data_IF_721242535916
#
_entry.id   IF_721242535916
#
_cell.length_a   1.000
_cell.length_b   1.000
_cell.length_c   1.000
_cell.angle_alpha   90.00
_cell.angle_beta   90.00
_cell.angle_gamma   90.00
#
_symmetry.space_group_name_H-M   'P 1'
#
loop_
_entity.id
_entity.type
_entity.pdbx_description
1 polymer ?
#
# COMPACT_ATOMS: atom_id res chain seq x y z
N UNK A 1 -10.00 -0.94 34.04
CA UNK A 1 -10.03 -2.18 33.36
C UNK A 1 -11.37 -2.93 32.55
N UNK A 2 -11.06 -1.95 31.32
CA UNK A 2 -12.21 -1.84 29.94
C UNK A 2 -12.13 -3.46 29.84
N UNK A 3 -12.64 -4.44 29.68
CA UNK A 3 -12.87 -5.75 29.10
C UNK A 3 -13.15 -5.44 27.55
N UNK A 4 -12.53 -5.71 27.21
CA UNK A 4 -12.31 -6.44 25.77
C UNK A 4 -13.41 -7.52 25.55
N UNK A 5 -14.39 -7.11 25.11
CA UNK A 5 -15.32 -8.44 24.22
C UNK A 5 -14.95 -8.94 23.41
N UNK A 6 -14.83 -10.35 23.43
CA UNK A 6 -13.83 -10.71 22.27
C UNK A 6 -15.17 -10.39 20.85
N UNK A 7 -14.82 -9.82 19.30
CA UNK A 7 -15.68 -9.89 18.57
C UNK A 7 -16.01 -10.84 18.44
N UNK A 8 -17.57 -10.97 18.05
CA UNK A 8 -18.29 -12.35 17.53
C UNK A 8 -17.54 -12.49 16.12
N UNK A 9 -17.43 -13.84 16.08
CA UNK A 9 -16.91 -14.36 14.69
C UNK A 9 -17.71 -14.39 13.72
N UNK A 10 -19.24 -14.16 13.54
CA UNK A 10 -20.11 -13.69 12.41
C UNK A 10 -19.71 -11.68 12.04
N UNK A 11 -19.42 -11.23 12.67
CA UNK A 11 -18.35 -9.87 12.71
C UNK A 11 -17.11 -9.87 12.15
N UNK A 12 -16.31 -10.49 12.88
CA UNK A 12 -15.14 -10.50 12.10
C UNK A 12 -15.20 -11.11 10.85
N UNK A 13 -15.88 -12.23 10.55
CA UNK A 13 -16.40 -12.59 8.89
C UNK A 13 -16.56 -12.07 8.00
N UNK A 14 -17.87 -11.55 8.54
CA UNK A 14 -18.30 -9.93 7.99
C UNK A 14 -17.76 -8.88 7.38
N UNK A 15 -17.15 -8.28 8.36
CA UNK A 15 -15.75 -7.50 8.47
C UNK A 15 -14.67 -7.46 7.27
N UNK A 16 -14.56 -9.27 7.40
CA UNK A 16 -13.27 -9.36 6.14
C UNK A 16 -13.83 -9.55 4.93
N UNK A 17 -15.29 -9.53 5.00
CA UNK A 17 -15.39 -9.31 3.82
C UNK A 17 -15.55 -7.99 3.05
N UNK A 18 -16.16 -7.33 4.00
CA UNK A 18 -15.73 -5.78 3.13
C UNK A 18 -14.32 -5.44 3.11
N UNK A 19 -13.81 -6.12 4.16
CA UNK A 19 -12.13 -5.65 3.68
C UNK A 19 -11.98 -5.67 2.46
N UNK A 20 -12.17 -6.80 2.10
CA UNK A 20 -12.02 -7.43 1.16
C UNK A 20 -12.33 -6.32 -0.62
N UNK A 21 -13.56 -6.19 -0.24
CA UNK A 21 -14.21 -5.16 -1.24
C UNK A 21 -13.88 -4.09 -1.04
N UNK A 22 -13.51 -3.03 -0.06
CA UNK A 22 -13.00 -1.80 0.27
C UNK A 22 -11.56 -1.51 0.34
N UNK A 23 -10.72 -2.23 -0.31
CA UNK A 23 -9.37 -2.21 -0.68
C UNK A 23 -9.12 -0.79 -1.95
N UNK A 24 -10.07 -0.69 -2.56
CA UNK A 24 -10.43 0.19 -3.27
C UNK A 24 -10.89 1.54 -3.23
N UNK A 25 -11.97 1.87 -2.23
CA UNK A 25 -12.51 3.14 -1.68
C UNK A 25 -11.92 3.69 -0.59
N UNK A 26 -12.53 4.44 0.14
CA UNK A 26 -12.48 5.03 1.56
C UNK A 26 -13.63 4.29 2.38
N UNK A 27 -12.87 4.11 3.55
CA UNK A 27 -13.61 2.75 4.33
C UNK A 27 -14.49 3.59 5.48
N UNK A 28 -15.33 3.10 6.23
CA UNK A 28 -16.39 4.36 6.88
C UNK A 28 -15.25 4.24 7.99
N UNK A 29 -15.69 4.46 9.10
CA UNK A 29 -15.46 4.75 10.25
C UNK A 29 -15.56 4.16 10.91
N UNK A 30 -16.60 3.54 10.94
CA UNK A 30 -16.91 2.38 11.91
C UNK A 30 -16.04 0.70 11.14
N UNK A 31 -16.04 1.07 9.94
CA UNK A 31 -15.19 -0.61 9.29
C UNK A 31 -14.03 -0.79 9.44
N UNK A 32 -13.06 1.24 10.25
CA UNK A 32 -12.06 1.06 9.97
C UNK A 32 -11.43 0.85 11.77
N UNK A 33 -12.77 1.47 12.73
CA UNK A 33 -12.77 0.79 14.32
C UNK A 33 -13.10 -0.59 14.10
N UNK A 34 -13.38 -0.94 13.64
CA UNK A 34 -13.84 -2.52 13.71
C UNK A 34 -12.50 -3.32 13.49
N UNK A 35 -11.72 -2.86 12.17
CA UNK A 35 -10.60 -3.39 11.76
C UNK A 35 -8.97 -3.21 12.98
N UNK A 36 -9.70 -2.32 13.21
CA UNK A 36 -8.06 -1.94 14.57
C UNK A 36 -8.50 -3.18 15.75
N UNK A 37 -9.91 -2.95 16.12
CA UNK A 37 -10.21 -3.84 17.03
C UNK A 37 -9.66 -5.35 16.91
N UNK A 38 -9.74 -5.93 15.54
CA UNK A 38 -9.58 -7.38 15.04
C UNK A 38 -7.87 -7.42 15.02
N UNK A 39 -6.93 -6.11 14.82
CA UNK A 39 -5.75 -5.85 14.94
C UNK A 39 -5.35 -6.04 16.01
N UNK A 40 -5.78 -5.53 16.96
CA UNK A 40 -5.29 -5.49 18.44
C UNK A 40 -5.43 -7.07 19.22
N UNK A 41 -7.05 -7.77 18.70
CA UNK A 41 -6.81 -8.91 19.13
C UNK A 41 -5.88 -10.14 18.53
N UNK A 42 -5.70 -9.84 17.12
CA UNK A 42 -4.49 -10.77 16.20
C UNK A 42 -3.68 -10.13 17.36
N UNK A 43 -3.21 -8.95 17.34
CA UNK A 43 -2.26 -8.78 18.13
C UNK A 43 -1.52 -9.52 19.90
N UNK A 44 -2.35 -9.46 20.46
CA UNK A 44 -2.73 -9.85 21.76
C UNK A 44 -2.66 -11.36 21.90
N UNK A 45 -3.59 -11.45 21.03
CA UNK A 45 -3.75 -13.30 21.11
C UNK A 45 -3.55 -14.00 19.63
N UNK A 46 -2.06 -13.78 19.62
CA UNK A 46 -1.14 -14.62 18.47
C UNK A 46 -1.16 -15.61 19.12
N UNK A 47 -1.87 -16.77 18.22
CA UNK A 47 -1.43 -18.08 18.88
C UNK A 47 -0.55 -18.29 19.16
N UNK A 48 0.13 -18.35 20.40
CA UNK A 48 1.05 -18.62 21.38
C UNK A 48 1.70 -19.95 20.66
N UNK A 49 1.74 -20.21 19.89
CA UNK A 49 2.41 -21.38 19.15
C UNK A 49 2.91 -21.69 17.72
N UNK A 50 2.60 -20.08 16.90
CA UNK A 50 3.16 -19.28 15.66
C UNK A 50 3.76 -18.10 15.76
N UNK A 51 3.85 -17.47 16.66
CA UNK A 51 4.93 -16.34 16.88
C UNK A 51 6.43 -16.44 17.18
N UNK A 52 6.77 -17.41 16.57
CA UNK A 52 8.51 -18.06 16.54
C UNK A 52 9.24 -16.40 16.06
N UNK A 53 10.03 -16.00 16.63
CA UNK A 53 10.56 -14.56 16.37
C UNK A 53 10.18 -13.50 16.63
N UNK A 54 8.86 -13.00 17.45
CA UNK A 54 8.27 -12.33 17.46
C UNK A 54 8.15 -12.17 19.49
N UNK A 55 9.33 -11.39 19.83
CA UNK A 55 9.37 -10.72 20.86
C UNK A 55 7.76 -9.75 21.92
N UNK A 56 7.24 -10.71 22.99
CA UNK A 56 6.23 -10.30 23.43
C UNK A 56 5.96 -8.56 23.95
N UNK A 57 7.24 -7.74 24.01
CA UNK A 57 8.11 -6.61 24.06
C UNK A 57 7.41 -6.04 22.74
N UNK A 58 7.45 -6.29 21.64
CA UNK A 58 7.80 -6.09 20.49
C UNK A 58 5.83 -5.75 20.30
N UNK A 59 5.00 -6.83 20.87
CA UNK A 59 3.46 -6.95 20.39
C UNK A 59 2.93 -6.01 21.53
N UNK A 60 3.72 -5.74 22.59
CA UNK A 60 3.01 -5.02 24.23
C UNK A 60 3.13 -2.89 22.96
N UNK A 61 4.24 -3.08 22.03
CA UNK A 61 5.00 -1.46 21.86
C UNK A 61 3.82 -1.28 20.80
N UNK A 62 3.22 -2.24 20.26
CA UNK A 62 1.95 -2.02 19.29
C UNK A 62 0.75 -2.13 19.62
N UNK A 63 0.49 -2.66 20.75
CA UNK A 63 -1.24 -3.20 20.99
C UNK A 63 -1.96 -1.20 21.84
N UNK A 64 -0.73 -0.44 22.75
CA UNK A 64 -1.14 1.14 23.01
C UNK A 64 -1.48 1.75 21.98
N UNK A 65 -0.21 1.88 20.78
CA UNK A 65 -0.24 2.52 19.73
C UNK A 65 -2.28 2.54 18.94
N UNK A 66 -2.18 1.13 18.63
CA UNK A 66 -3.35 0.49 18.08
C UNK A 66 -4.74 0.92 18.87
N UNK A 67 -4.80 0.76 20.09
CA UNK A 67 -5.88 1.15 21.03
C UNK A 67 -6.31 2.65 21.19
N UNK A 68 -5.42 3.28 21.45
CA UNK A 68 -5.53 4.71 21.38
C UNK A 68 -5.32 5.35 20.34
N UNK A 69 -5.05 4.72 18.81
CA UNK A 69 -5.41 5.44 17.89
C UNK A 69 -7.09 5.56 17.39
N UNK A 70 -7.29 4.19 17.99
CA UNK A 70 -9.16 3.59 17.62
C UNK A 70 -9.92 5.03 18.45
N UNK A 71 -9.72 5.14 19.37
CA UNK A 71 -10.76 6.44 20.00
C UNK A 71 -10.78 7.34 19.41
N UNK A 72 -11.96 8.00 19.71
CA UNK A 72 -12.56 9.66 18.55
C UNK A 72 -11.91 10.49 19.49
N UNK A 73 -10.98 11.13 18.61
CA UNK A 73 -10.13 12.65 18.45
C UNK A 73 -8.71 11.81 18.72
N UNK A 74 -8.19 11.01 19.06
CA UNK A 74 -6.72 10.90 19.88
C UNK A 74 -5.90 11.39 18.29
N UNK A 75 -5.05 12.00 18.87
CA UNK A 75 -3.56 12.22 18.21
C UNK A 75 -2.51 11.17 17.82
N UNK A 76 -2.91 9.95 17.90
CA UNK A 76 -1.60 8.97 17.63
C UNK A 76 -1.69 8.90 15.98
N UNK A 77 -0.59 8.39 15.98
CA UNK A 77 -0.31 8.62 14.47
C UNK A 77 0.72 7.61 14.25
N UNK A 78 0.35 6.07 14.37
CA UNK A 78 0.12 5.05 13.96
C UNK A 78 -0.07 4.64 12.35
N UNK A 79 0.39 3.88 11.40
CA UNK A 79 0.39 3.57 10.09
C UNK A 79 -0.45 2.37 10.48
N UNK A 80 -0.18 1.18 11.29
CA UNK A 80 -0.65 0.25 11.57
C UNK A 80 -2.13 0.62 12.26
N UNK A 81 -2.73 1.33 12.65
CA UNK A 81 -4.18 1.78 12.74
C UNK A 81 -4.56 2.07 11.76
N UNK A 82 -5.52 1.22 11.25
CA UNK A 82 -6.68 1.88 10.14
C UNK A 82 -7.53 2.69 10.39
N UNK A 83 -7.94 3.42 11.71
CA UNK A 83 -8.46 4.57 12.01
C UNK A 83 -7.62 5.71 11.53
N UNK A 84 -6.12 5.80 12.12
CA UNK A 84 -5.24 6.92 12.16
C UNK A 84 -5.15 6.83 10.44
N UNK A 85 -4.81 5.93 10.13
CA UNK A 85 -4.08 5.37 8.77
C UNK A 85 -5.44 6.62 7.84
N UNK A 86 -6.55 6.39 7.77
CA UNK A 86 -8.18 6.90 7.28
C UNK A 86 -7.85 8.68 7.46
N UNK A 87 -7.02 9.01 8.47
CA UNK A 87 -7.43 10.41 9.16
C UNK A 87 -6.51 10.80 7.91
N UNK A 88 -5.77 10.21 7.72
CA UNK A 88 -4.42 10.71 6.38
C UNK A 88 -4.85 10.72 5.35
N UNK A 89 -5.72 9.40 4.89
CA UNK A 89 -6.01 9.52 3.56
C UNK A 89 -6.98 10.16 2.90
N UNK A 90 -7.78 10.57 3.71
CA UNK A 90 -8.93 11.33 3.65
C UNK A 90 -8.47 12.19 2.86
N UNK A 91 -7.74 13.61 3.77
CA UNK A 91 -6.92 14.87 3.23
C UNK A 91 -6.73 14.27 2.11
N UNK A 92 -5.73 13.59 2.20
CA UNK A 92 -4.42 12.90 0.59
C UNK A 92 -5.68 13.02 -0.45
N UNK A 93 -6.42 12.29 -0.93
CA UNK A 93 -7.11 11.78 -1.62
C UNK A 93 -7.84 12.90 -2.35
N UNK A 94 -8.60 14.16 -1.65
CA UNK A 94 -8.81 15.34 -1.90
C UNK A 94 -7.95 16.10 -2.66
N UNK A 95 -6.38 16.07 -1.98
CA UNK A 95 -5.48 17.19 -2.40
C UNK A 95 -4.81 16.34 -3.79
N UNK A 96 -5.20 14.87 -3.60
CA UNK A 96 -4.54 14.54 -4.96
C UNK A 96 -5.33 14.39 -6.66
N UNK A 97 -6.79 14.91 -5.86
CA UNK A 97 -7.89 15.14 -7.22
C UNK A 97 -8.17 16.55 -6.83
N UNK A 98 -7.42 17.30 -6.26
CA UNK A 98 -7.28 18.46 -6.99
C UNK A 98 -6.32 18.64 -7.59
N UNK A 99 -5.31 18.62 -7.40
CA UNK A 99 -4.01 18.53 -7.99
C UNK A 99 -4.35 17.73 -9.41
N UNK A 100 -4.69 16.74 -9.78
CA UNK A 100 -5.08 16.41 -11.36
C UNK A 100 -6.41 17.04 -11.74
N UNK A 101 -6.75 17.94 -10.92
CA UNK A 101 -8.10 19.02 -11.77
C UNK A 101 -7.10 20.29 -11.86
N UNK A 102 -6.52 20.54 -11.21
CA UNK A 102 -5.46 21.50 -11.43
C UNK A 102 -4.45 21.37 -12.87
N UNK A 103 -4.45 20.00 -13.24
CA UNK A 103 -3.56 19.81 -14.31
C UNK A 103 -4.55 19.70 -15.86
N UNK A 104 -5.59 20.02 -15.36
CA UNK A 104 -6.15 20.29 -16.98
C UNK A 104 -5.58 20.18 -17.93
N UNK A 105 -6.07 19.78 -19.24
CA UNK A 105 -5.32 19.76 -20.68
C UNK A 105 -3.83 18.84 -20.69
N UNK A 106 -3.50 18.83 -19.92
CA UNK A 106 -2.54 17.70 -19.68
C UNK A 106 -3.17 16.12 -19.14
N UNK A 107 -2.30 14.67 -20.23
CA UNK A 107 -2.68 13.42 -19.65
C UNK A 107 -2.51 13.06 -18.52
N UNK A 108 -2.96 12.42 -17.61
CA UNK A 108 -3.08 11.78 -16.35
C UNK A 108 -3.15 10.52 -16.63
N UNK A 109 -1.87 9.76 -16.23
CA UNK A 109 -2.25 7.87 -16.28
C UNK A 109 -2.26 7.26 -14.83
N UNK A 110 -2.54 6.40 -14.49
CA UNK A 110 -2.56 5.42 -13.50
C UNK A 110 -1.28 4.33 -13.58
N UNK A 111 -0.55 4.30 -13.12
CA UNK A 111 0.33 3.10 -12.95
C UNK A 111 0.60 2.51 -12.06
N UNK A 112 1.07 0.82 -12.09
CA UNK A 112 1.69 -0.21 -11.18
C UNK A 112 2.81 -0.96 -11.92
N UNK A 113 3.99 -0.41 -10.98
CA UNK A 113 5.21 -1.11 -11.84
C UNK A 113 5.80 -1.85 -10.05
N UNK A 114 5.99 -2.95 -10.91
CA UNK A 114 6.45 -4.25 -10.11
C UNK A 114 7.37 -5.10 -10.42
N UNK A 115 8.69 -4.16 -9.76
CA UNK A 115 10.10 -4.65 -10.12
C UNK A 115 10.49 -5.83 -9.48
N UNK A 116 11.48 -6.35 -10.13
CA UNK A 116 11.81 -7.76 -9.52
C UNK A 116 12.67 -7.83 -8.13
N UNK A 117 13.63 -6.90 -8.09
CA UNK A 117 14.44 -6.91 -6.88
C UNK A 117 14.15 -6.45 -5.66
N UNK A 118 12.03 -5.67 -5.84
CA UNK A 118 11.30 -5.72 -4.36
C UNK A 118 10.62 -6.74 -4.20
N UNK A 119 11.00 -8.18 -4.78
CA UNK A 119 10.73 -9.63 -4.20
C UNK A 119 11.66 -9.70 -3.07
N UNK A 120 10.96 -9.63 -2.16
CA UNK A 120 11.96 -10.09 -0.90
C UNK A 120 11.59 -10.96 0.17
N UNK A 121 12.17 -11.93 0.78
CA UNK A 121 11.95 -13.24 1.52
C UNK A 121 11.29 -12.70 2.40
N UNK A 122 10.34 -13.39 3.42
CA UNK A 122 9.75 -13.05 4.46
C UNK A 122 10.21 -12.46 5.25
N UNK A 123 11.47 -12.58 6.00
CA UNK A 123 11.88 -12.19 6.85
C UNK A 123 12.98 -10.67 6.40
N UNK A 124 12.87 -10.82 4.88
CA UNK A 124 13.22 -9.13 4.79
C UNK A 124 12.61 -8.02 5.21
N UNK A 125 11.20 -8.33 5.39
CA UNK A 125 10.04 -6.89 5.75
C UNK A 125 10.97 -6.33 6.76
N UNK A 126 11.03 -6.89 7.69
CA UNK A 126 11.83 -6.02 8.73
C UNK A 126 12.99 -5.08 8.70
N UNK A 127 13.80 -5.61 7.58
CA UNK A 127 14.93 -4.78 7.51
C UNK A 127 15.03 -3.99 6.14
N UNK A 128 13.38 -4.26 5.90
CA UNK A 128 12.84 -3.52 4.41
C UNK A 128 12.78 -1.98 4.37
N UNK A 129 13.76 -1.01 4.16
CA UNK A 129 13.83 0.59 4.30
C UNK A 129 12.71 1.20 3.18
N UNK A 130 11.37 1.67 3.28
CA UNK A 130 11.22 2.07 2.36
C UNK A 130 11.61 3.28 1.44
N UNK A 131 12.14 3.86 2.53
CA UNK A 131 12.20 5.32 1.94
C UNK A 131 13.94 5.27 1.09
N UNK A 132 14.75 4.39 1.55
CA UNK A 132 15.78 4.60 1.19
C UNK A 132 15.57 3.32 -0.37
N UNK A 133 14.61 2.62 -0.68
CA UNK A 133 14.39 2.30 -1.96
C UNK A 133 13.09 3.64 -2.85
N UNK A 134 12.42 4.60 -2.00
CA UNK A 134 12.11 5.69 -2.95
C UNK A 134 13.24 6.26 -3.34
N UNK A 135 14.30 6.42 -2.63
CA UNK A 135 15.46 7.39 -2.63
C UNK A 135 16.20 7.23 -4.15
N UNK A 136 16.50 5.48 -3.99
CA UNK A 136 16.79 4.77 -5.28
C UNK A 136 16.36 4.82 -6.54
N UNK A 137 14.94 4.49 -6.59
CA UNK A 137 13.97 4.59 -7.46
C UNK A 137 14.16 5.68 -8.05
N UNK A 138 13.48 7.12 -7.50
CA UNK A 138 14.04 8.43 -7.76
C UNK A 138 15.15 9.04 -8.74
N UNK A 139 16.07 8.41 -8.11
CA UNK A 139 17.82 8.40 -8.33
C UNK A 139 17.86 7.82 -10.21
N UNK A 140 17.17 6.69 -10.24
CA UNK A 140 17.11 5.84 -11.15
C UNK A 140 16.45 6.51 -12.24
N UNK A 141 15.44 7.53 -11.94
CA UNK A 141 14.24 7.89 -12.80
C UNK A 141 14.97 9.04 -13.31
N UNK A 142 15.84 9.78 -12.36
CA UNK A 142 16.50 11.15 -12.92
C UNK A 142 16.97 10.58 -13.97
N UNK A 143 18.50 9.56 -13.52
CA UNK A 143 19.22 8.89 -14.85
C UNK A 143 18.29 9.16 -15.99
N UNK A 144 17.11 8.57 -16.49
CA UNK A 144 16.36 8.31 -17.16
C UNK A 144 15.47 9.79 -17.72
N UNK A 145 15.91 11.11 -17.58
CA UNK A 145 15.68 12.16 -17.69
C UNK A 145 14.26 12.94 -16.90
N UNK A 146 13.79 12.35 -16.37
CA UNK A 146 12.36 12.36 -15.48
C UNK A 146 12.45 14.01 -14.58
N UNK A 147 13.39 14.43 -14.56
CA UNK A 147 13.94 15.54 -14.16
C UNK A 147 13.43 16.97 -14.98
N UNK A 148 13.81 16.43 -16.69
CA UNK A 148 13.95 17.39 -17.71
C UNK A 148 12.24 17.41 -18.14
N UNK A 149 11.05 16.23 -17.66
CA UNK A 149 10.09 16.35 -18.08
C UNK A 149 8.94 17.44 -17.91
N UNK A 150 8.15 17.77 -18.62
CA UNK A 150 7.12 18.80 -17.92
C UNK A 150 6.37 17.62 -17.25
N UNK A 151 5.63 18.36 -16.25
CA UNK A 151 4.76 17.26 -15.54
C UNK A 151 5.09 16.59 -13.58
N UNK A 152 4.39 15.64 -13.28
CA UNK A 152 4.43 15.34 -12.10
C UNK A 152 4.08 13.43 -11.76
N UNK A 153 4.71 13.47 -10.97
CA UNK A 153 4.37 11.57 -10.52
C UNK A 153 4.32 11.82 -9.05
N UNK A 154 3.01 11.14 -8.26
CA UNK A 154 2.54 10.70 -7.18
C UNK A 154 2.90 9.31 -7.18
N UNK A 155 3.80 8.66 -6.16
CA UNK A 155 4.33 6.76 -6.05
C UNK A 155 3.27 6.88 -4.80
N UNK A 156 2.79 5.94 -4.30
CA UNK A 156 2.33 4.96 -3.15
C UNK A 156 3.38 4.01 -3.03
N UNK A 157 4.22 3.44 -2.25
CA UNK A 157 4.45 2.08 -2.21
C UNK A 157 3.98 1.18 -1.20
N UNK A 158 3.75 0.15 -1.80
CA UNK A 158 2.91 -1.05 -1.65
C UNK A 158 3.56 -2.47 -1.54
N UNK A 159 2.71 -3.46 -0.65
CA UNK A 159 3.09 -4.77 -0.83
C UNK A 159 2.40 -5.43 -0.76
N UNK A 160 2.02 -6.71 -1.30
CA UNK A 160 1.41 -8.07 -1.38
C UNK A 160 2.41 -9.06 -0.33
N UNK A 161 1.67 -9.98 -0.25
CA UNK A 161 2.76 -11.65 0.43
C UNK A 161 1.80 -12.75 -0.34
N UNK A 162 2.68 -13.22 -0.72
CA UNK A 162 2.85 -14.61 -1.63
C UNK A 162 2.83 -16.13 -0.50
N UNK A 163 1.91 -16.18 0.10
CA UNK A 163 2.01 -17.41 1.18
C UNK A 163 2.08 -18.45 0.48
N UNK A 164 2.77 -18.90 -0.65
CA UNK A 164 2.69 -20.40 -1.34
C UNK A 164 4.18 -20.09 -1.51
N UNK A 165 4.93 -18.76 -2.46
CA UNK A 165 6.28 -18.36 -2.50
C UNK A 165 7.20 -18.08 -1.04
N UNK A 166 6.47 -17.48 -0.27
CA UNK A 166 6.85 -17.05 1.40
C UNK A 166 7.61 -15.72 0.92
N UNK A 167 7.05 -14.81 -0.10
CA UNK A 167 8.01 -13.46 -0.49
C UNK A 167 6.88 -12.52 -0.40
N UNK A 168 7.07 -11.17 0.17
CA UNK A 168 6.73 -10.00 -0.32
C UNK A 168 7.00 -9.96 -1.46
N UNK A 169 6.25 -9.17 -2.21
CA UNK A 169 6.35 -8.12 -3.86
C UNK A 169 5.88 -7.11 -3.16
N UNK A 170 6.82 -5.98 -3.34
CA UNK A 170 6.83 -4.72 -2.82
C UNK A 170 6.80 -4.02 -4.22
N UNK A 171 6.03 -3.27 -4.46
CA UNK A 171 5.69 -2.59 -5.81
C UNK A 171 5.21 -1.08 -5.58
N UNK A 172 5.01 -0.16 -6.60
CA UNK A 172 4.70 1.14 -6.37
C UNK A 172 3.17 1.53 -7.25
N UNK A 173 2.53 1.99 -6.74
CA UNK A 173 1.17 2.61 -7.53
C UNK A 173 1.57 4.07 -7.92
N UNK A 174 1.35 4.71 -9.13
CA UNK A 174 1.75 5.96 -9.73
C UNK A 174 0.63 6.52 -9.87
N UNK A 175 0.35 7.71 -10.09
CA UNK A 175 -0.20 8.88 -10.89
C UNK A 175 0.97 9.30 -10.96
N UNK A 176 1.26 9.86 -12.46
CA UNK A 176 1.87 10.05 -13.18
C UNK A 176 1.35 11.12 -14.62
N UNK A 177 1.67 12.53 -14.44
CA UNK A 177 0.91 13.60 -15.37
C UNK A 177 2.31 13.73 -16.82
N UNK A 178 1.49 14.43 -17.79
CA UNK A 178 2.49 14.92 -18.65
C UNK A 178 3.33 14.13 -19.70
N UNK A 179 4.92 14.44 -19.78
CA UNK A 179 5.73 13.99 -20.51
C UNK A 179 6.50 12.96 -19.18
N UNK A 180 5.83 12.66 -18.60
CA UNK A 180 6.60 11.89 -17.30
C UNK A 180 6.06 10.44 -17.71
N UNK A 181 4.55 10.47 -18.20
CA UNK A 181 4.04 8.88 -18.64
C UNK A 181 5.01 8.31 -19.76
N UNK A 182 5.68 8.82 -20.56
CA UNK A 182 6.45 8.13 -21.56
C UNK A 182 7.60 7.52 -20.84
N UNK A 183 8.22 8.10 -19.68
CA UNK A 183 9.67 7.77 -19.23
C UNK A 183 9.03 6.28 -18.06
N UNK A 184 8.00 6.42 -17.37
CA UNK A 184 7.23 5.63 -16.91
C UNK A 184 6.80 4.08 -18.13
N UNK A 185 6.45 4.24 -19.04
CA UNK A 185 6.11 3.50 -19.90
C UNK A 185 7.16 2.62 -20.20
N UNK A 186 8.24 3.19 -20.97
CA UNK A 186 9.45 2.79 -21.07
C UNK A 186 10.33 2.36 -20.30
N UNK A 187 10.05 1.66 -19.02
CA UNK A 187 10.77 1.15 -18.15
C UNK A 187 10.42 -0.35 -18.06
N UNK A 188 9.13 -0.85 -19.03
CA UNK A 188 9.36 -1.88 -19.61
C UNK A 188 10.75 -3.04 -20.08
N UNK A 189 10.74 -1.93 -20.77
CA UNK A 189 12.71 -2.30 -21.63
C UNK A 189 13.69 -2.77 -20.68
N UNK A 190 13.10 -2.22 -19.27
CA UNK A 190 14.82 -2.67 -18.24
C UNK A 190 14.14 -4.06 -17.12
N UNK A 191 15.87 -4.00 -17.34
CA UNK A 191 16.18 -5.98 -16.87
C UNK A 191 15.33 -6.21 -15.55
N UNK A 192 14.68 -5.31 -14.85
CA UNK A 192 14.19 -5.30 -13.44
C UNK A 192 12.20 -5.32 -13.64
N UNK A 193 12.23 -4.83 -14.53
CA UNK A 193 11.12 -5.04 -15.20
C UNK A 193 10.43 -5.97 -16.36
N UNK A 194 10.83 -5.79 -17.00
CA UNK A 194 10.99 -7.04 -17.96
C UNK A 194 10.18 -8.25 -17.57
N UNK A 195 9.02 -8.95 -18.16
CA UNK A 195 8.08 -9.77 -17.78
C UNK A 195 8.42 -11.03 -18.59
N UNK A 196 8.64 -12.22 -18.03
CA UNK A 196 8.83 -13.45 -18.91
C UNK A 196 7.63 -13.84 -19.34
N UNK A 197 7.85 -14.90 -20.69
CA UNK A 197 6.65 -15.47 -21.47
C UNK A 197 5.58 -15.88 -20.47
N UNK A 198 4.52 -14.94 -20.32
CA UNK A 198 3.37 -16.29 -19.51
C UNK A 198 3.24 -15.31 -18.11
N UNK A 199 4.38 -14.37 -18.22
CA UNK A 199 3.93 -13.01 -16.83
C UNK A 199 2.87 -12.28 -17.10
N UNK A 200 2.30 -11.87 -15.86
CA UNK A 200 1.77 -10.75 -16.16
C UNK A 200 2.46 -9.42 -16.16
N UNK A 201 1.92 -8.41 -17.14
CA UNK A 201 2.74 -7.44 -17.43
C UNK A 201 3.93 -6.55 -15.48
N UNK A 202 4.75 -6.03 -15.78
CA UNK A 202 5.73 -6.03 -14.59
C UNK A 202 5.29 -4.34 -14.72
N UNK A 203 4.98 -3.66 -15.57
CA UNK A 203 4.61 -2.16 -15.96
C UNK A 203 3.17 -2.16 -16.66
N UNK A 204 2.22 -1.66 -16.05
CA UNK A 204 0.96 -2.10 -15.93
C UNK A 204 0.19 -0.37 -16.05
N UNK A 205 0.04 0.51 -16.85
CA UNK A 205 -0.58 1.84 -17.03
C UNK A 205 -1.82 1.35 -17.25
N UNK A 206 -2.81 2.25 -16.83
CA UNK A 206 -3.96 2.28 -17.57
C UNK A 206 -4.18 2.90 -19.07
N UNK A 207 -5.36 1.90 -19.58
CA UNK A 207 -5.21 2.48 -20.96
C UNK A 207 -6.77 3.23 -21.46
N UNK A 208 -7.44 3.40 -20.02
CA UNK A 208 -8.70 4.28 -20.19
C UNK A 208 -8.60 5.44 -19.53
N UNK A 209 -8.99 6.96 -20.29
CA UNK A 209 -8.81 8.09 -19.27
C UNK A 209 -9.14 8.01 -17.87
N UNK A 210 -9.08 8.45 -16.74
CA UNK A 210 -9.25 8.31 -15.56
C UNK A 210 -10.24 9.00 -15.24
N UNK A 211 -11.59 8.49 -14.60
CA UNK A 211 -12.95 8.67 -14.34
C UNK A 211 -13.53 8.60 -13.13
N UNK A 212 -12.73 8.13 -12.10
CA UNK A 212 -12.97 7.97 -10.60
C UNK A 212 -11.33 8.36 -9.83
N UNK A 213 -10.63 9.86 -9.86
CA UNK A 213 -9.62 9.99 -9.52
C UNK A 213 -10.17 9.72 -8.22
N UNK A 214 -10.93 9.91 -7.30
CA UNK A 214 -10.90 9.99 -5.69
C UNK A 214 -10.83 8.10 -5.56
N UNK A 215 -11.08 7.31 -6.30
CA UNK A 215 -11.06 5.96 -6.14
C UNK A 215 -9.44 5.62 -6.48
N UNK A 216 -8.96 6.35 -7.83
CA UNK A 216 -7.30 6.00 -7.92
C UNK A 216 -6.51 6.33 -7.33
N UNK A 217 -7.10 7.45 -6.47
CA UNK A 217 -6.07 8.30 -5.66
C UNK A 217 -5.65 7.27 -4.21
N UNK A 218 -7.15 6.50 -3.67
CA UNK A 218 -7.38 5.68 -2.85
C UNK A 218 -5.92 4.18 -2.71
N UNK A 219 -5.80 4.18 -3.93
CA UNK A 219 -4.72 3.32 -4.22
C UNK A 219 -3.57 3.34 -4.06
N UNK A 220 -3.23 4.69 -4.06
CA UNK A 220 -1.65 5.52 -3.97
C UNK A 220 -1.38 4.99 -2.39
N UNK A 221 -2.40 5.24 -1.75
CA UNK A 221 -2.04 4.51 -0.27
C UNK A 221 -3.25 4.08 0.12
N UNK A 222 -2.88 2.32 -0.01
CA UNK A 222 -3.37 1.38 0.71
C UNK A 222 -3.03 1.34 2.26
N UNK A 223 -4.37 0.95 2.96
CA UNK A 223 -4.11 0.50 4.22
C UNK A 223 -3.94 -0.55 4.71
N UNK A 224 -3.99 -1.20 3.87
CA UNK A 224 -3.95 -3.12 3.89
C UNK A 224 -3.08 -3.44 3.35
N UNK A 225 -2.27 -4.74 2.98
CA UNK A 225 -1.16 -5.41 2.02
C UNK A 225 -2.04 -6.65 2.18
N UNK A 226 -2.66 -7.27 1.27
CA UNK A 226 -3.23 -8.57 1.04
C UNK A 226 -2.16 -9.69 0.89
N UNK A 227 -2.69 -10.83 1.45
CA UNK A 227 -2.06 -12.06 0.90
C UNK A 227 -2.62 -12.39 -0.57
N UNK A 228 -1.97 -12.65 -1.61
CA UNK A 228 -1.96 -12.88 -2.80
C UNK A 228 -0.95 -14.06 -3.53
N UNK A 229 -1.44 -15.33 -2.95
CA UNK A 229 -0.39 -16.33 -3.71
C UNK A 229 -0.42 -16.54 -5.14
N UNK A 230 0.53 -16.78 -5.75
CA UNK A 230 0.67 -16.60 -7.32
C UNK A 230 -0.69 -17.50 -7.92
N UNK A 231 -1.21 -17.29 -8.80
CA UNK A 231 -2.25 -18.17 -9.02
C UNK A 231 -1.21 -19.33 -9.98
N UNK A 232 -2.04 -20.55 -10.50
CA UNK A 232 -1.17 -21.70 -10.80
C UNK A 232 -2.48 -21.53 -12.24
N UNK A 233 -1.39 -22.46 -13.19
CA UNK A 233 -2.03 -22.97 -14.39
C UNK A 233 -2.58 -24.21 -13.92
N UNK A 234 -4.01 -24.43 -14.22
CA UNK A 234 -4.40 -25.58 -13.84
C UNK A 234 -4.27 -26.78 -15.40
N UNK A 235 -4.19 -28.01 -15.09
CA UNK A 235 -3.53 -28.74 -16.32
C UNK A 235 -4.28 -29.08 -17.54
N UNK A 236 -5.88 -28.07 -17.76
CA UNK A 236 -6.38 -27.68 -18.50
C UNK A 236 -5.72 -26.02 -19.50
N UNK A 237 -4.46 -25.61 -18.85
CA UNK A 237 -3.93 -24.65 -19.15
C UNK A 237 -4.77 -23.42 -18.84
N UNK A 238 -5.83 -23.17 -17.71
CA UNK A 238 -6.62 -22.34 -17.42
C UNK A 238 -5.80 -21.86 -15.87
N UNK A 239 -5.80 -20.20 -15.99
CA UNK A 239 -5.22 -19.55 -15.00
C UNK A 239 -6.16 -19.21 -13.79
N UNK A 240 -6.08 -20.11 -12.65
CA UNK A 240 -6.67 -20.20 -11.48
C UNK A 240 -6.28 -18.82 -10.57
N UNK A 241 -6.65 -17.48 -10.90
CA UNK A 241 -6.09 -16.38 -10.02
C UNK A 241 -6.75 -17.06 -8.42
N UNK A 242 -5.71 -17.23 -7.19
CA UNK A 242 -6.59 -17.17 -6.03
C UNK A 242 -6.79 -15.69 -5.36
N UNK A 243 -7.86 -15.67 -4.58
CA UNK A 243 -8.64 -14.85 -4.29
C UNK A 243 -7.73 -14.33 -3.37
N UNK A 244 -7.53 -13.00 -3.23
CA UNK A 244 -7.40 -12.15 -1.70
C UNK A 244 -7.68 -12.29 -0.53
N UNK A 245 -6.74 -12.32 0.54
CA UNK A 245 -6.99 -12.83 1.60
C UNK A 245 -6.44 -12.21 2.98
N UNK A 246 -6.44 -11.86 3.48
CA UNK A 246 -5.72 -11.37 4.84
C UNK A 246 -4.73 -12.15 4.93
N UNK A 247 -3.56 -11.42 5.19
CA UNK A 247 -2.44 -11.74 5.96
C UNK A 247 -2.33 -12.78 6.54
N UNK A 248 -1.93 -14.09 6.81
CA UNK A 248 -1.68 -15.14 7.74
C UNK A 248 -0.62 -14.95 8.83
N UNK A 249 -0.56 -14.96 10.10
CA UNK A 249 0.62 -15.18 10.94
C UNK A 249 1.60 -15.84 10.65
N UNK A 250 2.82 -15.65 11.07
CA UNK A 250 3.03 -14.47 11.66
C UNK A 250 3.00 -12.96 10.88
N UNK A 251 2.57 -13.55 9.48
CA UNK A 251 2.96 -11.83 8.87
C UNK A 251 2.30 -10.76 8.77
N UNK A 252 0.93 -11.35 9.44
CA UNK A 252 -0.14 -9.12 9.87
C UNK A 252 0.58 -9.04 11.20
N UNK A 253 1.21 -9.34 12.06
CA UNK A 253 2.06 -8.99 13.41
C UNK A 253 2.93 -8.15 13.17
N UNK A 254 4.06 -9.05 12.00
CA UNK A 254 5.09 -8.27 11.49
C UNK A 254 4.93 -7.12 10.69
N UNK A 255 3.96 -7.33 10.15
CA UNK A 255 3.29 -6.17 8.69
C UNK A 255 3.22 -4.84 9.50
N UNK A 256 2.03 -5.19 10.56
CA UNK A 256 1.73 -4.14 11.43
C UNK A 256 2.98 -3.81 12.43
N UNK A 257 3.91 -4.34 13.21
CA UNK A 257 5.23 -4.05 13.41
C UNK A 257 5.63 -2.92 12.80
N UNK A 258 6.03 -3.65 11.43
CA UNK A 258 7.01 -2.78 10.34
C UNK A 258 6.08 -1.34 10.36
N UNK A 259 4.60 -1.14 9.64
CA UNK A 259 3.73 -0.31 9.69
C UNK A 259 3.65 0.89 10.77
N UNK A 260 3.87 0.12 12.06
CA UNK A 260 3.98 1.13 12.99
C UNK A 260 5.30 1.96 13.47
N UNK A 261 6.48 1.23 12.67
CA UNK A 261 7.55 2.24 12.71
C UNK A 261 7.66 3.38 11.77
N UNK A 262 6.48 2.84 10.98
CA UNK A 262 6.64 4.04 9.45
C UNK A 262 5.90 5.30 9.55
N UNK A 263 6.55 6.15 9.14
CA UNK A 263 5.73 8.03 8.50
C UNK A 263 5.20 7.85 6.93
N UNK A 264 4.17 8.66 6.78
CA UNK A 264 3.59 8.66 5.71
C UNK A 264 4.84 8.82 4.88
N UNK A 265 5.49 9.65 4.78
CA UNK A 265 6.34 10.47 3.85
C UNK A 265 7.33 9.11 3.29
N UNK A 266 7.81 7.83 4.34
CA UNK A 266 8.27 6.83 3.47
C UNK A 266 7.77 6.38 2.74
N UNK A 267 6.98 6.01 2.76
CA UNK A 267 5.59 5.08 1.77
C UNK A 267 5.40 6.41 0.30
N UNK A 268 5.95 7.06 0.20
CA UNK A 268 5.24 7.99 -0.75
C UNK A 268 6.35 8.68 -1.53
N UNK A 269 6.78 8.48 -3.09
CA UNK A 269 7.23 9.37 -3.73
C UNK A 269 6.88 10.62 -4.56
N UNK A 270 7.47 11.80 -4.18
CA UNK A 270 7.20 12.84 -5.14
C UNK A 270 7.66 13.08 -6.10
N UNK A 271 7.32 13.65 -7.69
CA UNK A 271 8.60 13.85 -8.55
C UNK A 271 7.92 15.07 -9.01
N UNK A 272 8.46 16.19 -9.44
CA UNK A 272 7.56 17.41 -9.89
C UNK A 272 6.54 17.75 -9.45
N UNK A 273 6.24 17.44 -8.15
CA UNK A 273 5.18 17.88 -6.72
C UNK A 273 5.75 17.93 -5.74
N UNK A 274 5.80 18.80 -4.63
CA UNK A 274 6.15 18.69 -3.19
C UNK A 274 4.61 19.20 -3.05
N UNK A 275 4.46 18.44 -1.41
CA UNK A 275 3.53 18.47 -0.55
C UNK A 275 3.27 19.83 0.31
N UNK A 276 2.73 20.44 0.52
CA UNK A 276 2.46 21.76 1.71
C UNK A 276 1.17 21.35 2.34
N UNK A 277 0.90 22.53 3.47
CA UNK A 277 -0.18 22.65 4.75
C UNK A 277 -1.59 22.45 3.31
N UNK A 278 -1.93 23.03 2.61
CA UNK A 278 -2.85 23.00 1.63
C UNK A 278 -3.15 21.77 0.60
N UNK A 279 -2.46 21.25 0.70
CA UNK A 279 -2.31 20.61 -0.65
C UNK A 279 -0.83 20.00 -1.55
N UNK A 280 -1.33 20.00 -2.74
CA UNK A 280 -0.13 19.74 -3.48
C UNK A 280 0.36 21.08 -4.24
N UNK A 281 1.55 21.57 -5.03
CA UNK A 281 2.07 22.53 -5.50
C UNK A 281 2.72 21.96 -6.86
N UNK A 282 2.82 22.41 -8.27
CA UNK A 282 3.08 21.97 -8.99
C UNK A 282 4.22 22.51 -9.22
N UNK A 283 5.74 22.07 -9.75
CA UNK A 283 6.89 22.60 -9.90
C UNK A 283 7.25 22.95 -11.28
N UNK A 284 6.49 22.58 -12.09
CA UNK A 284 7.03 22.33 -13.93
C UNK A 284 5.72 21.75 -14.60
N UNK A 285 4.78 22.66 -14.80
CA UNK A 285 3.89 22.38 -16.02
C UNK A 285 4.83 22.66 -16.98
#
# INVERSE_FOLDING_TARGET
MTSFSNPKASEVVGHAKRMLQCTVGIESIEDALVEDKYRIWRSIFPARDVAEGILEEQISELFWPLETASDIGSTVRTLASKAAFRRFRIPWIRHVAALVQASEGYPVSFATLLPRSLEIPDEGLESFNPEAVNKAFKSFLNRRGIDKCKGWLIAGLHGEYDSIGGVWRIHWHLLVCGEMIKVINDLRDEEDFKSAKGEAPRVRMSRKPLTDIPRVASYLLQSWWPNRPKGNFADDGSFHRKHRSRLPEPQQTRWLLWMHQRKLSDLVLLIGVRRTTSGFKISKL
#
